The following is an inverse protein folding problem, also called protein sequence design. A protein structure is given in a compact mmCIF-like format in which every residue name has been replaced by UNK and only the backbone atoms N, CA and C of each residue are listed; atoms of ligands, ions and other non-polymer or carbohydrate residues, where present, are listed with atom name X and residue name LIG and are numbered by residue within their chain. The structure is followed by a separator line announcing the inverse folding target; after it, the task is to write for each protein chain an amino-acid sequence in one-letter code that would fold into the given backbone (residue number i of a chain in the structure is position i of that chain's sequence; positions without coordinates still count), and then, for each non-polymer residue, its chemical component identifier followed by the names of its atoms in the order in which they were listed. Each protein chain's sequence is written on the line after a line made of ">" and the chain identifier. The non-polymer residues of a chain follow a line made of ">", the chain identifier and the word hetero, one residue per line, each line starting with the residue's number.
data_IF_199212924043
#
_entry.id   IF_199212924043
#
_cell.length_a   1.000
_cell.length_b   1.000
_cell.length_c   1.000
_cell.angle_alpha   90.00
_cell.angle_beta   90.00
_cell.angle_gamma   90.00
#
_symmetry.space_group_name_H-M   'P 1'
#
loop_
_entity.id
_entity.type
_entity.pdbx_description
1 polymer ?
#
# COMPACT_ATOMS: atom_id res chain seq x y z
N UNK A 1 -19.30 -30.52 -24.91
CA UNK A 1 -19.00 -29.59 -24.01
C UNK A 1 -19.35 -29.75 -22.86
N UNK A 2 -19.26 -30.08 -21.96
CA UNK A 2 -19.94 -30.24 -20.88
C UNK A 2 -20.08 -28.71 -20.15
N UNK A 3 -21.39 -28.76 -19.76
CA UNK A 3 -22.40 -27.46 -19.07
C UNK A 3 -21.22 -27.73 -17.83
N UNK A 4 -20.88 -25.84 -17.34
CA UNK A 4 -20.51 -25.91 -16.28
C UNK A 4 -21.93 -24.92 -15.76
N UNK A 5 -22.54 -25.59 -14.41
CA UNK A 5 -23.52 -24.80 -13.79
C UNK A 5 -22.66 -23.70 -12.87
N UNK A 6 -22.39 -22.65 -13.60
CA UNK A 6 -21.57 -21.85 -13.16
C UNK A 6 -22.48 -21.28 -11.91
N UNK A 7 -22.73 -20.87 -10.86
CA UNK A 7 -23.29 -20.09 -10.09
C UNK A 7 -23.07 -18.63 -10.03
N UNK A 8 -24.35 -17.89 -9.56
CA UNK A 8 -24.05 -16.01 -10.13
C UNK A 8 -22.79 -15.70 -10.01
N UNK A 9 -22.54 -15.74 -8.36
CA UNK A 9 -21.08 -15.62 -7.89
C UNK A 9 -20.15 -16.16 -8.18
N UNK A 10 -20.01 -16.86 -9.06
CA UNK A 10 -18.55 -17.55 -9.85
C UNK A 10 -18.21 -16.73 -11.42
N UNK A 11 -19.33 -15.98 -11.68
CA UNK A 11 -19.21 -15.38 -13.17
C UNK A 11 -18.29 -13.98 -12.31
N UNK A 12 -18.45 -13.22 -11.09
CA UNK A 12 -17.49 -12.21 -10.93
C UNK A 12 -16.43 -12.17 -10.39
N UNK A 13 -15.33 -11.97 -10.91
CA UNK A 13 -14.01 -11.97 -10.88
C UNK A 13 -13.83 -10.28 -10.36
N UNK A 14 -13.43 -9.75 -8.82
CA UNK A 14 -12.87 -8.84 -8.18
C UNK A 14 -11.34 -8.97 -8.64
N UNK A 15 -10.83 -7.83 -9.26
CA UNK A 15 -9.29 -7.34 -9.42
C UNK A 15 -9.15 -6.05 -9.36
N UNK A 16 -8.84 -6.21 -7.89
CA UNK A 16 -8.04 -4.73 -6.98
C UNK A 16 -6.88 -4.14 -8.01
N UNK A 17 -7.24 -3.06 -8.43
CA UNK A 17 -5.68 -2.16 -9.11
C UNK A 17 -5.78 -0.96 -7.90
N UNK A 18 -4.30 -0.52 -8.24
CA UNK A 18 -4.13 0.91 -7.34
C UNK A 18 -5.49 1.99 -7.75
N UNK A 19 -6.08 2.47 -6.98
CA UNK A 19 -7.03 3.35 -7.04
C UNK A 19 -8.14 3.22 -7.38
N UNK A 20 -8.84 1.80 -8.22
CA UNK A 20 -10.05 1.47 -8.29
C UNK A 20 -9.79 -0.45 -8.75
N UNK A 21 -11.21 -0.87 -8.71
CA UNK A 21 -11.31 -2.19 -8.42
C UNK A 21 -11.61 -2.56 -10.02
N UNK A 22 -11.89 -3.62 -10.95
CA UNK A 22 -12.33 -3.69 -12.09
C UNK A 22 -13.10 -5.26 -11.41
N UNK A 23 -14.58 -5.21 -11.92
CA UNK A 23 -15.51 -6.54 -11.93
C UNK A 23 -15.43 -6.80 -13.41
N UNK A 24 -14.85 -8.04 -13.06
CA UNK A 24 -14.70 -8.61 -14.39
C UNK A 24 -16.05 -9.96 -14.50
N UNK A 25 -17.40 -9.47 -15.17
CA UNK A 25 -18.07 -10.47 -15.47
C UNK A 25 -17.72 -11.46 -16.48
N UNK A 26 -17.04 -12.48 -16.42
CA UNK A 26 -16.62 -13.78 -17.01
C UNK A 26 -17.62 -14.18 -17.61
N UNK A 27 -18.75 -14.60 -17.30
CA UNK A 27 -19.79 -14.91 -18.11
C UNK A 27 -20.90 -13.78 -18.89
N UNK A 28 -20.57 -12.48 -18.98
CA UNK A 28 -21.09 -11.65 -19.97
C UNK A 28 -20.30 -10.88 -21.29
N UNK A 29 -18.68 -11.41 -20.46
CA UNK A 29 -17.40 -10.23 -21.08
C UNK A 29 -17.06 -9.14 -20.46
N UNK A 30 -18.26 -8.93 -19.61
CA UNK A 30 -18.11 -7.02 -19.24
C UNK A 30 -17.14 -7.07 -18.54
N UNK A 31 -16.88 -6.00 -18.62
CA UNK A 31 -15.53 -5.19 -17.46
C UNK A 31 -16.26 -4.33 -16.76
N UNK A 32 -16.18 -3.51 -15.59
CA UNK A 32 -16.68 -2.38 -14.51
C UNK A 32 -16.12 -1.95 -13.97
N UNK A 33 -15.14 -0.70 -14.14
CA UNK A 33 -14.60 0.01 -13.28
C UNK A 33 -14.95 0.31 -11.75
N UNK A 34 -14.90 0.47 -10.90
CA UNK A 34 -15.10 1.26 -9.71
C UNK A 34 -14.24 1.78 -9.38
N UNK A 35 -14.21 2.72 -8.99
CA UNK A 35 -13.25 3.52 -8.48
C UNK A 35 -12.99 3.71 -6.97
N UNK A 36 -11.70 3.24 -5.98
CA UNK A 36 -11.80 3.39 -4.48
C UNK A 36 -12.46 4.05 -3.78
N UNK A 37 -13.10 3.89 -2.87
CA UNK A 37 -13.82 4.63 -2.13
C UNK A 37 -13.26 5.36 -1.03
N UNK A 38 -13.89 6.23 0.17
CA UNK A 38 -13.10 6.87 1.04
C UNK A 38 -12.40 6.07 2.33
N UNK A 39 -13.02 4.83 2.08
CA UNK A 39 -12.56 3.62 3.28
C UNK A 39 -10.79 3.41 2.49
N UNK A 40 -10.37 2.88 1.58
CA UNK A 40 -9.53 2.40 1.07
C UNK A 40 -8.32 3.29 1.03
N UNK A 41 -8.93 4.82 0.57
CA UNK A 41 -8.00 6.01 0.75
C UNK A 41 -7.66 6.44 2.15
N UNK A 42 -8.39 6.30 2.79
CA UNK A 42 -8.05 6.47 4.12
C UNK A 42 -7.09 5.25 4.69
N UNK A 43 -7.32 3.67 4.17
CA UNK A 43 -6.33 2.94 4.50
C UNK A 43 -4.77 3.22 3.86
N UNK A 44 -4.94 3.57 2.90
CA UNK A 44 -3.43 3.84 2.09
C UNK A 44 -2.84 5.31 3.41
N UNK A 45 -3.39 6.32 3.33
CA UNK A 45 -2.95 7.40 3.81
C UNK A 45 -2.54 6.63 5.03
N UNK A 46 -3.08 6.11 6.18
CA UNK A 46 -3.06 6.03 7.49
C UNK A 46 -1.45 5.01 7.75
N UNK A 47 -2.11 3.96 6.41
CA UNK A 47 -0.03 3.29 6.35
C UNK A 47 1.02 3.83 6.06
N UNK A 48 0.72 5.26 4.92
CA UNK A 48 1.62 6.23 4.84
C UNK A 48 2.35 6.84 6.09
N UNK A 49 1.35 7.22 6.80
CA UNK A 49 1.82 7.82 8.06
C UNK A 49 2.64 6.74 9.01
N UNK A 50 2.27 5.97 9.43
CA UNK A 50 2.87 4.67 10.32
C UNK A 50 4.08 4.79 9.60
N UNK A 51 4.22 4.51 8.30
CA UNK A 51 5.50 4.19 7.66
C UNK A 51 6.16 5.79 7.96
N UNK A 52 5.92 7.10 7.69
CA UNK A 52 6.70 8.14 8.32
C UNK A 52 7.19 8.52 9.26
N UNK A 53 6.35 8.13 10.56
CA UNK A 53 6.42 7.92 12.32
C UNK A 53 7.26 7.14 12.46
N UNK A 54 7.59 5.99 11.93
CA UNK A 54 8.57 5.07 12.13
C UNK A 54 10.08 5.29 12.09
N UNK A 55 10.01 6.38 10.61
CA UNK A 55 11.15 6.68 9.93
C UNK A 55 11.47 7.72 10.81
N UNK A 56 10.64 9.39 11.16
CA UNK A 56 10.98 9.98 11.84
C UNK A 56 11.75 9.28 13.31
N UNK A 57 10.79 8.48 14.04
CA UNK A 57 11.14 7.67 15.23
C UNK A 57 12.46 7.48 15.09
N UNK A 58 13.32 6.73 14.12
CA UNK A 58 14.46 5.72 14.06
C UNK A 58 16.02 6.99 13.75
N UNK A 59 15.09 8.15 13.00
CA UNK A 59 16.45 9.63 12.51
C UNK A 59 16.71 9.92 13.97
N UNK A 60 15.42 9.91 14.72
CA UNK A 60 15.58 10.69 16.38
C UNK A 60 16.12 10.15 17.25
N UNK A 61 15.65 8.81 17.09
CA UNK A 61 16.89 7.63 17.61
C UNK A 61 18.69 7.65 17.32
N UNK A 62 18.84 8.23 16.50
CA UNK A 62 20.37 8.02 15.63
C UNK A 62 20.61 9.13 15.64
N UNK A 63 20.22 10.65 15.72
CA UNK A 63 20.72 11.52 15.75
C UNK A 63 21.43 12.10 16.50
N UNK A 64 21.05 11.68 17.92
CA UNK A 64 22.72 11.79 18.96
C UNK A 64 23.77 11.70 18.92
N UNK A 65 23.63 9.68 18.01
CA UNK A 65 25.17 8.77 17.57
C UNK A 65 25.55 9.71 16.57
N UNK A 66 24.73 10.27 15.80
CA UNK A 66 25.37 10.58 14.49
C UNK A 66 25.73 12.50 14.76
N UNK A 67 25.04 13.19 15.52
CA UNK A 67 25.71 13.92 15.83
C UNK A 67 26.56 14.16 16.32
N UNK A 68 27.23 13.28 17.25
CA UNK A 68 28.52 12.77 18.38
C UNK A 68 29.64 12.65 17.39
N UNK A 69 29.53 11.67 16.23
CA UNK A 69 30.45 11.18 15.75
C UNK A 69 30.45 12.56 14.28
N UNK A 70 29.97 13.08 14.33
CA UNK A 70 30.10 14.12 13.43
C UNK A 70 31.22 15.47 14.20
N UNK A 71 31.18 15.81 15.43
CA UNK A 71 31.79 16.21 16.78
C UNK A 71 33.32 15.18 16.84
N UNK A 72 33.53 14.51 16.90
CA UNK A 72 34.62 13.62 17.19
C UNK A 72 35.02 13.97 15.57
N UNK A 73 34.71 13.64 14.67
CA UNK A 73 35.40 13.67 13.19
C UNK A 73 35.93 15.05 12.91
N UNK A 74 34.99 16.25 13.62
CA UNK A 74 35.78 17.36 13.81
C UNK A 74 37.17 17.87 14.47
N UNK A 75 36.84 17.10 15.83
CA UNK A 75 38.44 17.27 16.70
C UNK A 75 39.42 16.80 16.44
N UNK A 76 39.23 15.66 15.26
CA UNK A 76 40.92 15.37 14.45
C UNK A 76 41.24 13.65 15.27
N UNK A 77 39.69 13.16 16.39
CA UNK A 77 40.24 12.40 17.51
C UNK A 77 39.92 11.10 16.89
N UNK A 78 39.57 11.02 15.69
CA UNK A 78 39.60 9.30 14.74
C UNK A 78 40.13 9.38 13.32
#
# INVERSE_FOLDING_TARGET
>A
MSGVDLNMAQCLRDVGRFGYNEIHNVCSGTVTTVPWGLPEWTGVAFLGLIVVSIVLFYVWLNYPKWLWQRRMKREGRL
#
